data_IF_425745331843
#
_entry.id   IF_425745331843
#
_cell.length_a   1.000
_cell.length_b   1.000
_cell.length_c   1.000
_cell.angle_alpha   90.00
_cell.angle_beta   90.00
_cell.angle_gamma   90.00
#
_symmetry.space_group_name_H-M   'P 1'
#
loop_
_entity.id
_entity.type
_entity.pdbx_description
1 polymer ?
#
# COMPACT_ATOMS: atom_id res chain seq x y z
N UNK A 1 16.04 17.16 -10.71
CA UNK A 1 15.86 17.02 -9.06
C UNK A 1 14.79 15.66 -9.25
N UNK A 2 15.12 14.62 -8.38
CA UNK A 2 14.30 13.20 -8.48
C UNK A 2 13.34 13.76 -7.39
N UNK A 3 12.27 13.55 -7.28
CA UNK A 3 11.03 13.95 -6.64
C UNK A 3 10.92 12.71 -5.61
N UNK A 4 11.79 12.87 -4.31
CA UNK A 4 11.75 11.84 -3.55
C UNK A 4 10.56 12.23 -2.32
N UNK A 5 9.36 12.31 -3.24
CA UNK A 5 7.92 13.06 -2.06
C UNK A 5 6.99 11.90 -1.58
N UNK A 6 7.81 10.63 -1.48
CA UNK A 6 7.17 10.19 -0.16
C UNK A 6 7.49 8.14 -0.51
N UNK A 7 8.65 8.09 0.14
CA UNK A 7 8.68 6.66 0.31
C UNK A 7 7.75 6.19 1.27
N UNK A 8 6.90 6.22 1.26
CA UNK A 8 5.52 5.70 2.24
C UNK A 8 4.54 6.21 1.24
N UNK A 9 3.67 4.92 1.71
CA UNK A 9 1.67 5.28 1.19
C UNK A 9 0.98 5.31 2.36
N UNK A 10 -0.08 5.94 2.01
CA UNK A 10 -1.33 6.21 2.74
C UNK A 10 -1.72 5.04 2.72
N UNK A 11 -2.92 4.85 3.88
CA UNK A 11 -3.96 4.10 4.22
C UNK A 11 -5.16 4.15 2.86
N UNK A 12 -4.87 5.39 2.19
CA UNK A 12 -6.40 5.58 1.57
C UNK A 12 -5.73 5.02 0.04
N UNK A 13 -4.19 5.05 -0.41
CA UNK A 13 -3.43 4.74 -1.46
C UNK A 13 -3.36 3.31 -1.25
N UNK A 14 -3.01 2.53 -0.36
CA UNK A 14 -3.28 0.78 -0.01
C UNK A 14 -4.57 0.98 -0.26
N UNK A 15 -5.23 1.02 0.24
CA UNK A 15 -6.94 0.50 -0.39
C UNK A 15 -7.26 0.81 -1.42
N UNK A 16 -6.98 1.82 -2.15
CA UNK A 16 -7.07 1.96 -4.00
C UNK A 16 -6.13 0.64 -4.41
N UNK A 17 -5.05 0.52 -4.03
CA UNK A 17 -4.02 -0.70 -4.19
C UNK A 17 -4.59 -1.95 -4.32
N UNK A 18 -5.09 -2.19 -3.25
CA UNK A 18 -5.77 -3.57 -2.58
C UNK A 18 -7.35 -3.44 -2.77
N UNK A 19 -8.29 -2.00 -3.60
CA UNK A 19 -9.40 -1.96 -4.27
C UNK A 19 -10.32 -2.45 -3.15
N UNK A 20 -10.00 -1.84 -2.00
CA UNK A 20 -10.68 -2.26 -0.70
C UNK A 20 -11.40 -1.19 -0.05
N UNK A 21 -12.22 -0.78 0.84
CA UNK A 21 -12.35 0.12 2.05
C UNK A 21 -12.06 0.65 2.71
N UNK A 22 -11.58 1.60 2.78
CA UNK A 22 -10.44 2.65 3.65
C UNK A 22 -10.69 2.45 5.06
N UNK A 23 -11.71 2.02 5.52
CA UNK A 23 -12.03 1.47 6.95
C UNK A 23 -11.20 -0.13 7.09
N UNK A 24 -11.76 -0.85 6.15
CA UNK A 24 -11.10 -2.12 5.92
C UNK A 24 -9.83 -2.42 5.94
N UNK A 25 -8.91 -1.29 5.02
CA UNK A 25 -7.47 -1.07 5.29
C UNK A 25 -6.51 -0.70 6.20
N UNK A 26 -7.29 0.41 6.67
CA UNK A 26 -6.95 1.23 8.24
C UNK A 26 -7.08 -0.22 9.38
N UNK A 27 -7.79 -0.88 9.91
CA UNK A 27 -8.09 -1.98 10.49
C UNK A 27 -6.85 -3.16 9.88
N UNK A 28 -6.57 -3.41 8.68
CA UNK A 28 -5.46 -4.03 7.64
C UNK A 28 -4.08 -3.76 8.41
N UNK A 29 -4.19 -2.52 8.06
CA UNK A 29 -2.58 -1.87 8.32
C UNK A 29 -2.24 -2.10 9.94
N UNK A 30 -3.87 -1.55 10.59
CA UNK A 30 -3.11 -1.76 11.84
C UNK A 30 -2.45 -3.28 12.61
N UNK A 31 -3.30 -4.36 12.10
CA UNK A 31 -2.57 -5.55 12.05
C UNK A 31 -1.96 -6.41 11.54
N UNK A 32 -1.46 -5.93 10.47
CA UNK A 32 -0.74 -6.62 9.58
C UNK A 32 0.48 -6.60 9.81
N UNK A 33 1.29 -7.55 9.82
CA UNK A 33 2.96 -8.04 10.17
C UNK A 33 3.60 -8.01 8.80
N UNK A 34 2.67 -7.80 7.57
CA UNK A 34 3.72 -8.27 6.43
C UNK A 34 4.19 -7.47 5.85
N UNK A 35 4.33 -5.94 6.29
CA UNK A 35 4.98 -4.70 5.67
C UNK A 35 4.64 -3.69 6.77
N UNK A 36 6.33 -3.11 6.74
CA UNK A 36 6.39 -2.06 7.98
C UNK A 36 5.64 -0.85 8.38
N UNK A 37 4.78 -0.66 9.08
CA UNK A 37 3.68 0.30 9.31
C UNK A 37 4.10 1.24 10.26
N UNK A 38 4.39 2.59 9.94
CA UNK A 38 4.38 3.96 11.23
C UNK A 38 3.41 4.50 11.28
N UNK A 39 3.00 4.33 12.59
CA UNK A 39 2.29 5.11 13.13
C UNK A 39 2.68 6.87 13.36
N UNK A 40 1.66 7.57 12.44
CA UNK A 40 2.76 9.00 13.29
C UNK A 40 1.22 9.75 13.30
N UNK A 41 1.35 9.92 14.60
CA UNK A 41 0.23 10.63 15.50
C UNK A 41 -1.00 9.96 15.94
N UNK A 42 -1.83 10.51 16.40
CA UNK A 42 -2.70 9.91 16.88
C UNK A 42 -4.09 9.00 15.76
N UNK A 43 -3.84 9.69 14.26
CA UNK A 43 -4.40 8.97 13.82
C UNK A 43 -3.93 8.80 12.29
N UNK A 44 -2.95 8.92 12.05
CA UNK A 44 -2.06 8.55 10.81
C UNK A 44 -1.40 7.19 10.66
N UNK A 45 -1.49 6.49 9.48
CA UNK A 45 -0.57 5.42 9.59
C UNK A 45 0.13 5.92 8.17
N UNK A 46 1.53 5.48 8.35
CA UNK A 46 2.12 5.32 7.05
C UNK A 46 2.69 4.13 6.88
N UNK A 47 2.57 3.15 5.59
CA UNK A 47 3.10 2.28 4.99
C UNK A 47 4.41 2.00 4.39
N UNK A 48 5.52 1.76 4.48
CA UNK A 48 6.78 1.94 3.84
C UNK A 48 6.56 1.32 2.19
N UNK A 49 6.65 1.78 1.71
CA UNK A 49 6.76 2.10 0.20
C UNK A 49 7.63 0.46 -0.28
N UNK A 50 8.60 0.70 0.22
CA UNK A 50 10.06 -0.70 -0.09
C UNK A 50 9.14 -2.18 0.36
N UNK A 51 8.85 -1.83 1.63
CA UNK A 51 8.30 -3.00 2.33
C UNK A 51 7.07 -3.66 1.75
N UNK A 52 6.20 -2.76 1.44
CA UNK A 52 4.76 -2.94 0.57
C UNK A 52 5.19 -3.33 -0.50
N UNK A 53 5.53 -2.99 -1.92
CA UNK A 53 6.03 -3.24 -2.82
C UNK A 53 6.87 -4.72 -3.06
N UNK A 54 7.73 -5.15 -1.94
CA UNK A 54 8.20 -6.09 -1.54
C UNK A 54 7.15 -7.42 -1.28
N UNK A 55 6.02 -6.97 -0.72
CA UNK A 55 5.34 -7.92 -0.18
C UNK A 55 3.87 -8.01 -1.02
N UNK A 56 3.65 -6.94 -1.83
CA UNK A 56 3.00 -6.80 -3.03
C UNK A 56 3.81 -6.48 -4.34
N UNK A 57 4.64 -7.68 -4.65
CA UNK A 57 5.22 -7.50 -6.26
C UNK A 57 4.09 -7.25 -7.29
N UNK A 58 4.50 -6.67 -8.01
CA UNK A 58 3.71 -5.91 -9.52
C UNK A 58 3.01 -6.77 -10.07
N UNK A 59 3.18 -8.09 -9.67
CA UNK A 59 2.46 -9.77 -10.78
C UNK A 59 1.10 -9.88 -10.93
N UNK A 60 0.26 -8.69 -10.02
CA UNK A 60 -0.78 -8.65 -9.77
C UNK A 60 -1.32 -7.53 -10.84
N UNK A 61 -0.83 -7.52 -11.95
CA UNK A 61 -1.48 -7.18 -13.04
C UNK A 61 -1.70 -8.43 -13.60
N UNK A 62 -3.49 -8.60 -13.86
CA UNK A 62 -3.84 -9.11 -14.83
C UNK A 62 -3.43 -8.94 -16.10
N UNK A 63 -2.03 -9.09 -16.55
CA UNK A 63 -2.12 -9.45 -17.84
C UNK A 63 -2.79 -10.53 -18.74
N UNK A 64 -4.11 -10.18 -18.62
CA UNK A 64 -5.09 -11.17 -19.69
C UNK A 64 -5.73 -10.29 -20.66
N UNK A 65 -5.64 -10.89 -21.85
CA UNK A 65 -6.63 -10.13 -23.15
C UNK A 65 -6.21 -9.18 -23.40
N UNK A 66 -5.14 -9.08 -24.49
CA UNK A 66 -5.59 -8.99 -25.86
C UNK A 66 -4.76 -9.71 -27.12
N UNK A 67 -4.38 -10.98 -26.73
CA UNK A 67 -3.85 -11.54 -28.26
C UNK A 67 -5.38 -11.72 -28.81
N UNK A 68 -5.82 -11.18 -29.67
CA UNK A 68 -6.12 -11.73 -31.11
C UNK A 68 -6.12 -10.58 -31.96
#
# INVERSE_FOLDING_TARGET
>A
MENLSSRVYTVKEVAKMLNMKPRTAYAFCESTDKFQVERVGQRGLRINKASFDAWMPSGTQSANTKEV
#
